data_IF_177261508143
#
_entry.id   IF_177261508143
#
_cell.length_a   1.000
_cell.length_b   1.000
_cell.length_c   1.000
_cell.angle_alpha   90.00
_cell.angle_beta   90.00
_cell.angle_gamma   90.00
#
_symmetry.space_group_name_H-M   'P 1'
#
loop_
_entity.id
_entity.type
_entity.pdbx_description
1 polymer ?
#
# COMPACT_ATOMS: atom_id res chain seq x y z
N UNK A 1 -5.81 -23.23 12.42
CA UNK A 1 -6.76 -22.12 12.87
C UNK A 1 -6.32 -20.88 11.76
N UNK A 2 -6.45 -20.27 10.86
CA UNK A 2 -5.80 -19.25 9.92
C UNK A 2 -6.37 -18.02 10.44
N UNK A 3 -6.51 -17.18 11.25
CA UNK A 3 -6.98 -15.77 12.13
C UNK A 3 -7.51 -15.38 10.43
N UNK A 4 -8.68 -15.10 11.27
CA UNK A 4 -9.36 -13.53 10.11
C UNK A 4 -8.64 -12.62 10.38
N UNK A 5 -7.66 -12.12 10.10
CA UNK A 5 -7.24 -10.75 10.16
C UNK A 5 -7.32 -10.41 8.27
N UNK A 6 -8.26 -9.84 8.14
CA UNK A 6 -8.33 -9.14 6.72
C UNK A 6 -7.09 -8.31 7.29
N UNK A 7 -6.34 -8.83 6.02
CA UNK A 7 -4.63 -7.86 6.05
C UNK A 7 -4.88 -6.48 5.68
N UNK A 8 -4.75 -6.08 6.78
CA UNK A 8 -4.63 -4.29 6.63
C UNK A 8 -3.60 -3.74 5.85
N UNK A 9 -4.36 -4.24 4.06
CA UNK A 9 -3.39 -3.18 3.48
C UNK A 9 -2.75 -2.31 3.39
N UNK A 10 -2.89 -0.70 4.42
CA UNK A 10 -2.17 -0.31 4.90
C UNK A 10 -0.99 -0.38 5.99
N UNK A 11 -0.65 -1.37 6.10
CA UNK A 11 0.66 -1.37 6.72
C UNK A 11 1.77 -0.93 6.21
N UNK A 12 2.77 -0.67 6.80
CA UNK A 12 3.79 0.43 6.03
C UNK A 12 5.12 -0.48 6.64
N UNK A 13 6.17 -0.95 5.68
CA UNK A 13 7.43 -1.35 5.30
C UNK A 13 8.38 -0.70 7.00
N UNK A 14 8.56 -1.59 7.75
CA UNK A 14 9.42 -1.26 8.88
C UNK A 14 10.85 -0.23 8.68
N UNK A 15 11.61 -0.34 7.23
CA UNK A 15 12.06 0.05 7.37
C UNK A 15 11.95 1.70 6.83
N UNK A 16 10.96 1.85 5.64
CA UNK A 16 10.43 3.03 5.12
C UNK A 16 9.49 3.90 5.46
N UNK A 17 8.54 2.80 5.97
CA UNK A 17 7.33 3.22 6.26
C UNK A 17 6.59 3.46 4.61
N UNK A 18 6.72 2.64 3.84
CA UNK A 18 6.30 2.72 2.51
C UNK A 18 4.68 1.56 2.78
N UNK A 19 3.78 2.31 1.64
CA UNK A 19 2.89 1.07 1.79
C UNK A 19 3.01 0.39 1.18
N UNK A 20 2.09 -0.73 0.64
CA UNK A 20 2.24 -1.54 -0.63
C UNK A 20 1.87 -0.70 -2.36
N UNK A 21 0.75 -0.47 -1.82
CA UNK A 21 0.37 0.63 -2.57
C UNK A 21 1.57 1.97 -3.15
N UNK A 22 2.38 2.26 -2.32
CA UNK A 22 3.28 3.55 -2.99
C UNK A 22 4.30 2.39 -3.49
N UNK A 23 4.83 1.17 -2.84
CA UNK A 23 6.10 0.48 -3.89
C UNK A 23 5.15 -0.27 -5.19
N UNK A 24 4.19 -0.44 -5.23
CA UNK A 24 3.36 -1.02 -6.75
C UNK A 24 3.77 0.45 -7.59
N UNK A 25 3.05 1.25 -7.29
CA UNK A 25 2.77 2.72 -8.00
C UNK A 25 4.91 2.94 -8.62
N UNK A 26 5.49 2.84 -7.61
CA UNK A 26 7.02 3.05 -7.67
C UNK A 26 7.73 2.25 -8.84
N UNK A 27 7.20 0.74 -9.07
CA UNK A 27 7.65 -0.13 -9.58
C UNK A 27 6.73 0.09 -11.11
N UNK A 28 5.60 0.30 -11.19
CA UNK A 28 4.50 0.54 -12.20
C UNK A 28 3.59 -0.93 -12.12
N UNK A 29 3.77 -2.15 -11.08
CA UNK A 29 2.67 -2.69 -10.85
C UNK A 29 1.51 -2.42 -10.73
N UNK A 30 1.08 -2.52 -11.87
CA UNK A 30 -0.56 -2.11 -12.41
C UNK A 30 -1.43 -3.18 -11.52
N UNK A 31 -1.18 -4.50 -11.81
CA UNK A 31 -1.80 -5.43 -11.34
C UNK A 31 -1.92 -5.72 -9.78
N UNK A 32 -0.93 -5.05 -9.21
CA UNK A 32 -0.91 -4.96 -7.71
C UNK A 32 -1.50 -4.26 -7.45
N UNK A 33 -1.63 -2.59 -7.98
CA UNK A 33 -2.28 -1.47 -7.70
C UNK A 33 -3.56 -1.44 -7.61
N UNK A 34 -3.81 -2.32 -8.94
CA UNK A 34 -5.66 -3.09 -8.75
C UNK A 34 -5.92 -3.46 -8.04
N UNK A 35 -5.20 -4.71 -7.26
CA UNK A 35 -5.62 -5.85 -6.16
C UNK A 35 -6.02 -4.69 -5.02
N UNK A 36 -4.69 -3.83 -4.77
CA UNK A 36 -4.94 -3.15 -3.25
C UNK A 36 -6.10 -2.46 -3.33
N UNK A 37 -6.00 -1.70 -4.69
CA UNK A 37 -7.84 -0.10 -5.02
C UNK A 37 -8.56 -1.73 -4.15
N UNK A 38 -9.19 -2.76 -5.00
CA UNK A 38 -9.72 -3.45 -4.82
C UNK A 38 -9.97 -4.27 -3.22
N UNK A 39 -9.28 -3.82 -2.15
CA UNK A 39 -8.91 -4.24 -0.70
C UNK A 39 -9.28 -3.47 0.24
N UNK A 40 -10.25 -1.80 -0.68
CA UNK A 40 -9.79 -0.69 -0.08
C UNK A 40 -8.77 -0.08 0.64
N UNK A 41 -7.67 -0.26 -0.16
CA UNK A 41 -6.45 0.64 0.37
C UNK A 41 -6.37 2.28 0.21
N UNK A 42 -6.01 2.66 1.59
CA UNK A 42 -5.89 4.23 1.73
C UNK A 42 -4.48 4.49 0.58
N UNK A 43 -5.49 5.22 -0.46
CA UNK A 43 -4.73 6.01 -1.18
C UNK A 43 -3.87 7.39 -0.87
N UNK A 44 -4.18 7.90 0.38
CA UNK A 44 -3.63 9.34 0.87
C UNK A 44 -2.35 8.46 1.55
N UNK A 45 -1.97 7.45 1.53
CA UNK A 45 -0.90 7.09 2.71
C UNK A 45 0.32 7.47 2.07
N UNK A 46 0.79 8.55 2.63
CA UNK A 46 1.68 9.42 2.56
C UNK A 46 3.32 8.18 3.05
N UNK A 47 4.26 8.50 2.28
CA UNK A 47 5.46 8.03 2.75
C UNK A 47 6.00 9.10 3.97
N UNK A 48 6.80 8.54 5.01
CA UNK A 48 8.08 9.77 5.36
C UNK A 48 7.99 10.90 5.12
N UNK A 49 8.28 11.48 3.53
CA UNK A 49 8.20 12.73 3.30
C UNK A 49 7.63 13.30 2.43
N UNK A 50 6.62 12.63 3.13
CA UNK A 50 5.00 13.37 2.62
C UNK A 50 4.56 13.35 1.33
N UNK A 51 5.00 11.93 0.37
CA UNK A 51 4.90 11.76 -0.84
C UNK A 51 3.69 10.84 -0.84
N UNK A 52 3.06 11.12 -1.29
CA UNK A 52 1.49 9.68 -1.91
C UNK A 52 2.03 9.19 -3.25
N UNK A 53 1.42 8.32 -3.04
CA UNK A 53 1.45 6.91 -4.06
C UNK A 53 0.81 7.38 -5.55
N UNK A 54 0.37 8.80 -5.90
CA UNK A 54 -0.31 9.13 -7.13
C UNK A 54 0.20 10.89 -7.28
N UNK A 55 1.13 11.04 -5.87
CA UNK A 55 1.89 12.45 -6.70
C UNK A 55 2.23 12.41 -7.98
#
# INVERSE_FOLDING_TARGET
>A
MLLKTHPNVNFTTKNNNLSPLYISCLHGHKEVVELLLKKNSDVNLASPNGITPLF
#
